data_IF_539998111675
#
_entry.id   IF_539998111675
#
_cell.length_a   1.000
_cell.length_b   1.000
_cell.length_c   1.000
_cell.angle_alpha   90.00
_cell.angle_beta   90.00
_cell.angle_gamma   90.00
#
_symmetry.space_group_name_H-M   'P 1'
#
loop_
_entity.id
_entity.type
_entity.pdbx_description
1 polymer ?
#
# COMPACT_ATOMS: atom_id res chain seq x y z
N UNK A 1 -0.54 -9.29 13.56
CA UNK A 1 -1.01 -10.27 12.40
C UNK A 1 0.42 -10.88 11.69
N UNK A 2 0.26 -12.13 10.82
CA UNK A 2 1.75 -12.64 10.64
C UNK A 2 2.24 -11.80 9.11
N UNK A 3 3.33 -11.62 8.98
CA UNK A 3 3.79 -10.76 7.94
C UNK A 3 3.71 -11.06 6.70
N UNK A 4 3.70 -10.63 5.19
CA UNK A 4 3.78 -11.12 4.15
C UNK A 4 5.27 -11.78 3.83
N UNK A 5 4.62 -12.14 3.01
CA UNK A 5 5.82 -12.37 1.69
C UNK A 5 6.31 -11.31 1.01
N UNK A 6 7.60 -11.05 0.88
CA UNK A 6 8.11 -9.71 0.04
C UNK A 6 8.40 -10.38 -1.51
N UNK A 7 7.77 -9.30 -2.24
CA UNK A 7 8.33 -9.71 -3.60
C UNK A 7 8.43 -8.49 -3.88
N UNK A 8 9.34 -8.52 -5.36
CA UNK A 8 9.55 -7.55 -6.64
C UNK A 8 8.80 -7.14 -7.36
N UNK A 9 8.65 -6.01 -7.66
CA UNK A 9 8.07 -5.48 -8.79
C UNK A 9 7.99 -6.34 -10.05
N UNK A 10 9.28 -7.26 -11.01
CA UNK A 10 9.02 -8.45 -11.55
C UNK A 10 10.28 -9.55 -11.09
N UNK A 11 9.39 -10.18 -10.65
CA UNK A 11 10.05 -11.70 -10.65
C UNK A 11 9.36 -12.73 -10.99
N UNK A 12 10.23 -14.15 -11.16
CA UNK A 12 10.41 -15.09 -11.40
C UNK A 12 10.96 -16.09 -11.32
N UNK A 13 10.69 -17.28 -10.79
CA UNK A 13 11.18 -18.88 -10.37
C UNK A 13 11.72 -19.08 -12.07
N UNK A 14 13.20 -19.23 -12.26
CA UNK A 14 13.93 -20.00 -12.89
C UNK A 14 13.30 -21.34 -12.62
N UNK A 15 13.65 -22.41 -13.85
CA UNK A 15 13.76 -23.53 -13.90
C UNK A 15 15.63 -24.33 -13.67
N UNK A 16 15.50 -25.58 -13.06
CA UNK A 16 17.32 -25.87 -13.00
C UNK A 16 17.99 -25.52 -14.72
N UNK A 17 17.44 -25.97 -15.80
CA UNK A 17 17.82 -25.63 -16.76
C UNK A 17 17.96 -24.06 -17.52
N UNK A 18 17.10 -23.34 -16.77
CA UNK A 18 17.59 -22.03 -17.15
C UNK A 18 18.79 -21.01 -16.12
N UNK A 19 18.42 -21.35 -15.24
CA UNK A 19 19.32 -21.45 -13.94
C UNK A 19 20.98 -21.81 -14.15
N UNK A 20 20.57 -22.23 -14.14
CA UNK A 20 22.24 -23.42 -14.97
C UNK A 20 23.04 -22.94 -16.40
N UNK A 21 21.88 -22.59 -17.14
CA UNK A 21 22.25 -22.14 -18.08
C UNK A 21 22.87 -20.58 -18.45
N UNK A 22 21.90 -19.77 -17.62
CA UNK A 22 22.32 -18.37 -17.13
C UNK A 22 23.61 -18.24 -16.32
N UNK A 23 23.60 -18.90 -15.65
CA UNK A 23 25.21 -18.64 -14.70
C UNK A 23 26.36 -19.43 -15.49
N UNK A 24 26.21 -20.53 -16.23
CA UNK A 24 27.16 -21.15 -16.98
C UNK A 24 27.92 -19.91 -18.20
N UNK A 25 26.88 -19.84 -18.86
CA UNK A 25 27.20 -18.86 -20.25
C UNK A 25 26.86 -16.96 -19.96
N UNK A 26 26.24 -16.91 -18.93
CA UNK A 26 26.48 -15.27 -18.84
C UNK A 26 27.46 -14.74 -17.57
N UNK A 27 28.06 -14.00 -18.15
CA UNK A 27 29.11 -13.17 -17.10
C UNK A 27 28.83 -12.33 -16.90
N UNK A 28 28.47 -12.08 -15.22
CA UNK A 28 28.13 -10.85 -15.31
C UNK A 28 28.98 -9.17 -15.35
N UNK A 29 28.38 -8.37 -16.35
CA UNK A 29 29.15 -7.45 -16.64
C UNK A 29 29.21 -6.37 -15.60
N UNK A 30 30.41 -5.80 -15.03
CA UNK A 30 30.78 -5.37 -14.58
C UNK A 30 30.68 -3.73 -15.39
N UNK A 31 29.59 -2.86 -15.26
CA UNK A 31 29.53 -1.86 -16.13
C UNK A 31 29.94 -0.39 -15.14
N UNK A 32 31.41 -0.57 -15.58
CA UNK A 32 32.02 0.84 -14.70
C UNK A 32 32.16 2.02 -16.25
N UNK A 33 31.22 3.01 -16.18
CA UNK A 33 31.32 4.06 -16.99
C UNK A 33 31.06 3.92 -17.94
N UNK A 34 29.77 2.85 -18.76
CA UNK A 34 29.63 2.75 -19.81
C UNK A 34 27.77 4.19 -19.43
N UNK A 35 27.08 4.15 -20.99
CA UNK A 35 25.98 4.70 -20.61
C UNK A 35 24.98 3.79 -20.90
N UNK A 36 24.10 3.45 -19.57
CA UNK A 36 23.35 2.50 -19.66
C UNK A 36 21.73 3.07 -19.21
N UNK A 37 21.88 4.24 -20.01
CA UNK A 37 20.22 4.62 -20.43
C UNK A 37 19.08 3.82 -21.11
N UNK A 38 19.88 2.72 -22.29
CA UNK A 38 19.03 1.70 -22.78
C UNK A 38 19.06 0.23 -22.18
N UNK A 39 19.53 -0.06 -21.29
CA UNK A 39 19.73 -1.34 -20.10
C UNK A 39 18.62 -1.32 -18.90
N UNK A 40 18.18 -2.34 -19.28
CA UNK A 40 17.35 -2.99 -17.63
C UNK A 40 18.21 -3.89 -17.08
N UNK A 41 19.15 -3.71 -15.70
CA UNK A 41 19.58 -4.31 -15.19
C UNK A 41 18.85 -5.81 -14.53
N UNK A 42 18.88 -7.13 -14.13
CA UNK A 42 18.31 -7.99 -13.89
C UNK A 42 19.29 -8.44 -12.55
N UNK A 43 19.18 -9.18 -11.71
CA UNK A 43 19.26 -9.81 -10.61
C UNK A 43 19.00 -11.23 -10.41
N UNK A 44 19.93 -12.29 -10.59
CA UNK A 44 19.21 -13.43 -10.15
C UNK A 44 20.07 -14.14 -8.99
N UNK A 45 18.90 -14.80 -8.31
CA UNK A 45 19.89 -15.02 -6.80
C UNK A 45 20.15 -16.35 -6.30
N UNK A 46 20.92 -17.06 -5.57
CA UNK A 46 20.99 -18.47 -4.98
C UNK A 46 19.62 -19.17 -5.11
N UNK A 47 18.31 -18.79 -5.32
CA UNK A 47 17.26 -19.26 -4.60
C UNK A 47 16.69 -19.82 -6.21
N UNK A 48 17.57 -19.12 -7.05
CA UNK A 48 16.92 -19.06 -8.43
C UNK A 48 15.59 -17.94 -9.18
N UNK A 49 15.81 -16.99 -8.39
CA UNK A 49 14.56 -15.76 -8.38
C UNK A 49 15.66 -14.83 -9.73
N UNK A 50 14.96 -14.86 -10.57
CA UNK A 50 15.07 -13.61 -11.62
C UNK A 50 14.28 -12.39 -11.26
N UNK A 51 14.89 -11.30 -10.67
CA UNK A 51 14.49 -9.87 -10.14
C UNK A 51 14.18 -8.97 -11.38
N UNK A 52 14.11 -8.18 -11.35
CA UNK A 52 14.38 -6.71 -12.22
C UNK A 52 14.60 -5.75 -10.91
N UNK A 53 15.59 -4.95 -11.37
CA UNK A 53 16.92 -4.28 -10.63
C UNK A 53 16.97 -2.77 -11.49
N UNK A 54 17.30 -1.83 -10.74
CA UNK A 54 17.65 -0.96 -11.30
C UNK A 54 19.38 -0.03 -11.05
N UNK A 55 19.57 0.60 -11.69
CA UNK A 55 20.95 0.74 -11.56
C UNK A 55 20.58 2.28 -10.33
N UNK A 56 21.99 2.19 -9.29
CA UNK A 56 21.98 3.61 -8.49
C UNK A 56 23.62 3.61 -8.51
N UNK A 57 23.95 4.93 -8.32
CA UNK A 57 25.24 5.65 -8.59
C UNK A 57 25.26 5.95 -7.05
N UNK A 58 26.27 5.35 -6.55
CA UNK A 58 27.17 5.79 -5.46
C UNK A 58 28.61 5.92 -4.72
N UNK A 59 28.87 6.93 -4.72
CA UNK A 59 30.43 7.42 -4.54
C UNK A 59 31.08 7.34 -6.33
N UNK A 60 30.48 7.27 -7.54
CA UNK A 60 31.05 7.39 -8.80
C UNK A 60 30.82 5.74 -9.08
N UNK A 61 30.71 5.01 -8.37
CA UNK A 61 30.30 3.64 -8.53
C UNK A 61 28.77 3.21 -8.93
N UNK A 62 28.03 2.31 -9.91
CA UNK A 62 26.89 1.73 -10.59
C UNK A 62 26.79 0.70 -9.90
N UNK A 63 25.88 0.49 -8.80
CA UNK A 63 25.10 -0.68 -8.02
C UNK A 63 23.77 -1.40 -9.02
N UNK A 64 23.46 -2.25 -8.42
CA UNK A 64 21.98 -2.94 -8.98
C UNK A 64 21.93 -2.99 -7.66
N UNK A 65 20.43 -2.47 -7.78
CA UNK A 65 19.35 -2.48 -6.53
C UNK A 65 18.27 -3.67 -7.19
N UNK A 66 17.84 -3.93 -6.45
CA UNK A 66 16.04 -5.09 -6.88
C UNK A 66 15.42 -3.58 -6.50
N UNK A 67 13.96 -3.67 -7.33
CA UNK A 67 13.21 -3.08 -7.13
C UNK A 67 11.90 -4.09 -6.50
N UNK A 68 11.89 -3.19 -5.13
CA UNK A 68 10.76 -3.67 -4.36
C UNK A 68 9.01 -3.50 -5.07
N UNK A 69 8.44 -4.59 -4.31
CA UNK A 69 7.00 -4.12 -5.29
C UNK A 69 6.46 -2.82 -4.61
N UNK A 70 5.91 -1.53 -4.71
CA UNK A 70 5.48 -0.78 -3.91
C UNK A 70 4.23 -1.13 -3.10
N UNK A 71 3.05 -1.75 -4.13
CA UNK A 71 2.05 -1.83 -3.57
C UNK A 71 2.27 -2.86 -1.65
N UNK A 72 3.28 -3.75 -1.76
CA UNK A 72 3.75 -4.74 -0.39
C UNK A 72 4.35 -3.40 0.28
N UNK A 73 5.60 -2.85 -0.26
CA UNK A 73 5.54 -1.86 0.99
C UNK A 73 4.82 -1.43 1.57
N UNK A 74 4.08 -0.65 1.22
CA UNK A 74 2.58 0.33 1.78
C UNK A 74 1.50 -0.62 2.72
N UNK A 75 1.75 -1.89 2.14
CA UNK A 75 0.49 -2.91 2.92
C UNK A 75 1.20 -3.44 4.39
N UNK A 76 2.70 -3.88 3.81
CA UNK A 76 3.14 -4.25 4.83
C UNK A 76 3.89 -3.23 6.12
N UNK A 77 3.95 -2.13 5.69
CA UNK A 77 3.82 -0.85 6.54
C UNK A 77 2.78 -0.73 7.34
N UNK A 78 1.62 -0.74 7.07
CA UNK A 78 0.70 -0.75 7.76
C UNK A 78 0.19 -2.30 8.48
N UNK A 79 0.49 -2.72 8.17
CA UNK A 79 0.56 -4.11 9.06
C UNK A 79 1.85 -3.81 10.26
N UNK A 80 2.48 -3.35 10.25
CA UNK A 80 3.50 -2.93 11.06
C UNK A 80 2.80 -1.90 12.01
N UNK A 81 1.78 -0.89 11.49
CA UNK A 81 1.36 0.05 12.37
C UNK A 81 0.42 -0.28 13.11
N UNK A 82 -0.71 -1.56 12.48
CA UNK A 82 -1.58 -2.24 12.78
C UNK A 82 -1.55 -2.42 14.35
N UNK A 83 -0.42 -3.49 14.39
CA UNK A 83 0.36 -4.11 15.57
C UNK A 83 0.58 -3.38 17.10
N UNK A 84 0.85 -1.54 16.68
CA UNK A 84 1.31 -0.89 17.28
C UNK A 84 -0.70 -0.44 17.75
N UNK A 85 -1.24 -0.01 17.02
CA UNK A 85 -2.76 0.66 17.23
C UNK A 85 -2.91 -0.47 18.44
N UNK A 86 -3.00 -1.64 18.28
CA UNK A 86 -3.81 -2.63 18.67
C UNK A 86 -3.36 -2.41 20.18
N UNK A 87 -1.83 -2.44 20.38
CA UNK A 87 -1.04 -2.39 22.06
C UNK A 87 -0.88 -1.23 22.32
N UNK A 88 -1.65 -0.14 22.10
CA UNK A 88 -1.34 1.11 22.14
C UNK A 88 -2.88 1.72 22.69
N UNK A 89 -3.92 1.00 21.65
CA UNK A 89 -5.50 0.88 22.47
C UNK A 89 -5.44 0.26 23.66
N UNK A 90 -5.07 -0.86 24.20
CA UNK A 90 -4.97 -1.52 25.30
C UNK A 90 -4.17 -1.21 25.95
N UNK A 91 -3.02 -0.16 25.75
CA UNK A 91 -2.50 0.33 27.13
C UNK A 91 -3.32 1.97 27.71
N UNK A 92 -3.60 2.55 26.48
CA UNK A 92 -4.76 3.70 27.27
C UNK A 92 -6.07 3.53 27.50
N UNK A 93 -7.00 2.20 27.60
CA UNK A 93 -8.23 1.73 27.80
C UNK A 93 -7.71 0.83 29.77
N UNK A 94 -6.30 0.16 29.63
CA UNK A 94 -6.20 -0.61 30.82
C UNK A 94 -6.07 0.75 31.84
N UNK A 95 -5.27 1.95 31.34
CA UNK A 95 -4.88 2.55 32.16
C UNK A 95 -5.68 3.76 32.74
N UNK A 96 -7.29 3.92 31.79
CA UNK A 96 -8.48 4.82 31.79
C UNK A 96 -9.36 4.18 32.90
N UNK A 97 -8.96 2.71 32.97
CA UNK A 97 -9.96 1.68 33.84
C UNK A 97 -9.00 1.75 35.12
N UNK A 98 -7.69 1.97 35.45
CA UNK A 98 -7.40 2.16 36.64
C UNK A 98 -7.52 2.95 37.64
N UNK A 99 -7.66 2.66 39.37
CA UNK A 99 -8.24 3.64 40.06
C UNK A 99 -7.11 4.71 40.40
N UNK A 100 -5.60 4.53 39.92
CA UNK A 100 -4.68 5.81 39.56
C UNK A 100 -4.38 5.56 38.46
N UNK A 101 -4.49 6.59 37.99
CA UNK A 101 -4.58 7.27 36.58
C UNK A 101 -3.35 7.86 36.67
N UNK A 102 -2.30 7.04 35.61
CA UNK A 102 -1.15 8.04 35.50
C UNK A 102 -1.79 8.70 34.08
N UNK A 103 -1.96 9.97 34.21
CA UNK A 103 -2.06 10.98 33.02
C UNK A 103 -1.31 11.63 31.96
N UNK A 104 0.07 11.21 32.28
CA UNK A 104 1.60 11.72 31.54
C UNK A 104 1.68 10.01 30.68
N UNK A 105 1.20 9.05 31.34
CA UNK A 105 1.23 7.70 30.33
C UNK A 105 0.02 7.23 29.46
N UNK A 106 -1.00 7.47 29.80
CA UNK A 106 -2.37 8.06 29.14
C UNK A 106 -1.40 9.08 27.91
N UNK A 107 -1.41 10.20 27.64
CA UNK A 107 -0.80 11.07 27.09
C UNK A 107 0.10 10.14 25.75
N UNK A 108 0.98 10.45 26.32
CA UNK A 108 2.07 9.23 25.59
C UNK A 108 1.87 8.65 24.75
N UNK A 109 0.84 7.47 25.30
CA UNK A 109 -0.20 6.52 24.29
C UNK A 109 -0.62 6.94 23.31
N UNK A 110 -1.44 7.81 24.19
CA UNK A 110 -2.43 8.73 22.88
C UNK A 110 -1.44 9.26 21.69
N UNK A 111 -0.34 9.74 22.19
CA UNK A 111 0.21 10.24 20.92
C UNK A 111 0.93 9.35 19.69
N UNK A 112 1.44 8.34 20.71
CA UNK A 112 2.00 6.82 20.04
C UNK A 112 0.71 6.51 18.81
N UNK A 113 -0.46 6.22 19.56
CA UNK A 113 -1.89 5.56 19.21
C UNK A 113 -2.34 6.37 17.92
N UNK A 114 -2.52 8.23 17.91
CA UNK A 114 -2.76 8.60 16.47
C UNK A 114 -1.80 8.62 15.87
N UNK A 115 -0.12 8.80 16.21
CA UNK A 115 0.27 8.76 15.01
C UNK A 115 0.72 7.27 14.30
N UNK A 116 0.50 5.93 15.06
CA UNK A 116 0.39 4.70 14.38
C UNK A 116 -0.99 5.05 13.32
N UNK A 117 -2.03 5.35 13.65
CA UNK A 117 -3.12 5.30 12.85
C UNK A 117 -2.86 6.12 11.65
N UNK A 118 -2.46 7.41 11.95
CA UNK A 118 -2.04 8.15 10.68
C UNK A 118 -1.62 7.90 10.21
N UNK A 119 -0.11 6.88 10.47
CA UNK A 119 0.48 6.26 9.45
C UNK A 119 0.15 4.93 8.66
N UNK A 120 -0.84 4.19 9.72
CA UNK A 120 -1.09 2.65 9.03
C UNK A 120 -2.76 2.92 8.00
N UNK A 121 -3.63 4.50 8.14
CA UNK A 121 -4.58 4.69 7.18
C UNK A 121 -3.39 5.06 5.61
N UNK A 122 -3.05 6.18 5.69
CA UNK A 122 -2.28 6.45 5.16
C UNK A 122 -1.33 5.05 4.31
N UNK A 123 -1.11 4.79 4.76
CA UNK A 123 0.00 3.59 3.84
C UNK A 123 -0.62 2.60 3.58
N UNK A 124 -2.01 2.20 4.27
CA UNK A 124 -3.29 0.85 3.42
C UNK A 124 -4.13 1.51 2.18
N UNK A 125 -3.72 2.75 2.51
CA UNK A 125 -4.82 3.99 1.32
C UNK A 125 -3.75 3.45 0.11
N UNK A 126 -2.35 4.20 0.29
CA UNK A 126 -1.16 3.91 -1.22
C UNK A 126 -0.80 3.28 -1.36
N UNK A 127 -1.19 1.83 -0.88
CA UNK A 127 -0.75 0.51 -1.18
C UNK A 127 -2.38 0.07 -2.32
N UNK A 128 -3.59 0.64 -2.07
CA UNK A 128 -4.44 0.82 -2.72
C UNK A 128 -4.41 0.99 -4.10
N UNK A 129 -4.25 2.62 -3.79
CA UNK A 129 -4.31 3.41 -4.92
C UNK A 129 -2.82 3.49 -5.35
N UNK A 130 -1.58 2.68 -5.50
CA UNK A 130 -0.71 1.99 -6.06
C UNK A 130 -1.02 1.06 -7.37
N UNK A 131 -1.86 0.15 -6.91
CA UNK A 131 -2.51 -0.99 -7.41
C UNK A 131 -3.30 -0.41 -8.26
N UNK A 132 -4.23 0.40 -7.83
CA UNK A 132 -4.88 0.85 -8.78
C UNK A 132 -4.51 1.50 -10.17
N UNK A 133 -3.19 2.54 -9.46
CA UNK A 133 -2.15 3.09 -10.87
C UNK A 133 -1.55 2.56 -11.42
N UNK A 134 -0.93 1.35 -11.17
CA UNK A 134 -0.65 -0.07 -12.06
C UNK A 134 -0.96 -0.21 -12.74
N UNK A 135 -2.55 -0.89 -12.61
CA UNK A 135 -3.30 -1.14 -13.65
C UNK A 135 -4.03 -0.80 -14.99
N UNK A 136 -3.78 0.62 -14.46
CA UNK A 136 -3.96 1.51 -15.94
C UNK A 136 -3.00 1.82 -16.95
N UNK A 137 -3.06 1.27 -18.41
CA UNK A 137 -2.32 1.04 -19.31
C UNK A 137 -1.70 2.47 -20.05
N UNK A 138 -0.65 2.42 -20.32
CA UNK A 138 -0.22 4.21 -20.98
C UNK A 138 -1.21 5.00 -21.47
N UNK A 139 -1.36 3.84 -22.96
CA UNK A 139 -2.41 4.24 -24.04
C UNK A 139 -4.47 4.42 -23.53
N UNK A 140 -4.47 4.16 -22.21
CA UNK A 140 -6.11 4.21 -21.94
C UNK A 140 -6.65 5.59 -21.51
N UNK A 141 -7.82 5.41 -22.54
CA UNK A 141 -8.53 6.97 -22.57
C UNK A 141 -9.95 6.48 -21.93
N UNK A 142 -10.78 6.95 -20.58
CA UNK A 142 -11.41 6.98 -20.20
C UNK A 142 -12.13 8.16 -20.53
N UNK A 143 -13.64 7.84 -20.99
CA UNK A 143 -14.53 8.91 -21.24
C UNK A 143 -15.40 9.03 -20.04
N UNK A 144 -15.53 10.00 -19.38
CA UNK A 144 -16.33 10.67 -18.15
C UNK A 144 -17.56 10.84 -18.85
N UNK A 145 -18.67 9.80 -18.54
CA UNK A 145 -20.24 10.03 -18.63
C UNK A 145 -20.43 11.37 -18.26
N UNK A 146 -20.10 12.57 -18.59
CA UNK A 146 -20.96 13.67 -18.12
C UNK A 146 -21.61 14.41 -19.42
N UNK A 147 -22.24 15.41 -19.46
CA UNK A 147 -22.80 15.98 -20.68
C UNK A 147 -21.88 16.58 -21.75
N UNK A 148 -20.80 16.56 -21.56
CA UNK A 148 -19.68 17.23 -22.35
C UNK A 148 -18.63 16.05 -22.85
N UNK A 149 -18.88 14.89 -22.24
CA UNK A 149 -18.22 13.45 -22.64
C UNK A 149 -16.80 13.68 -22.50
N UNK A 150 -15.84 14.02 -21.61
CA UNK A 150 -14.69 14.71 -21.09
C UNK A 150 -13.59 13.29 -21.10
N UNK A 151 -12.75 13.08 -22.60
CA UNK A 151 -11.97 12.25 -22.28
C UNK A 151 -10.57 12.69 -21.43
N UNK A 152 -10.16 11.91 -20.82
CA UNK A 152 -9.28 11.47 -19.39
C UNK A 152 -7.79 10.77 -20.21
N UNK A 153 -6.86 10.98 -20.48
CA UNK A 153 -5.50 9.86 -20.39
C UNK A 153 -5.19 9.45 -18.97
N UNK A 154 -4.32 8.57 -19.14
CA UNK A 154 -3.57 8.09 -17.83
C UNK A 154 -3.40 9.16 -16.71
N UNK A 155 -2.71 10.55 -17.43
CA UNK A 155 -2.43 11.05 -16.40
C UNK A 155 -3.42 11.73 -15.90
N UNK A 156 -4.08 12.49 -16.53
CA UNK A 156 -5.33 12.95 -15.90
C UNK A 156 -6.17 12.10 -15.02
N UNK A 157 -6.15 10.57 -15.50
CA UNK A 157 -7.13 10.05 -14.55
C UNK A 157 -6.53 9.04 -13.50
N UNK A 158 -5.09 9.32 -12.93
CA UNK A 158 -4.14 9.30 -11.80
C UNK A 158 -4.80 10.52 -10.97
N UNK A 159 -4.66 11.64 -11.63
CA UNK A 159 -4.51 12.49 -10.94
C UNK A 159 -5.93 13.50 -10.25
N UNK A 160 -6.48 13.18 -11.31
CA UNK A 160 -8.19 14.34 -11.03
C UNK A 160 -9.33 13.16 -11.18
N UNK A 161 -9.46 11.72 -11.61
CA UNK A 161 -10.09 10.75 -10.59
C UNK A 161 -10.42 10.23 -9.60
N UNK A 162 -11.30 10.07 -8.95
CA UNK A 162 -11.55 9.62 -7.30
C UNK A 162 -11.33 8.17 -7.50
N UNK A 163 -10.58 7.79 -5.97
CA UNK A 163 -10.61 6.45 -5.94
C UNK A 163 -11.60 5.73 -6.17
N UNK A 164 -13.20 6.41 -5.91
CA UNK A 164 -14.39 5.64 -6.00
C UNK A 164 -14.51 5.61 -7.67
N UNK A 165 -14.52 6.36 -8.45
CA UNK A 165 -14.95 6.18 -9.77
C UNK A 165 -13.53 5.82 -10.72
N UNK A 166 -12.38 5.42 -9.54
CA UNK A 166 -11.16 4.38 -10.78
C UNK A 166 -11.68 3.49 -10.18
N UNK A 167 -12.51 2.70 -8.80
CA UNK A 167 -12.71 1.33 -8.92
C UNK A 167 -13.80 0.98 -9.59
N UNK A 168 -14.90 1.80 -9.60
CA UNK A 168 -16.38 1.52 -10.32
C UNK A 168 -16.35 1.10 -11.81
N UNK A 169 -16.02 2.27 -12.07
CA UNK A 169 -15.51 2.95 -13.83
C UNK A 169 -14.26 2.54 -14.67
N UNK A 170 -13.44 2.85 -13.78
CA UNK A 170 -11.97 2.26 -14.43
C UNK A 170 -11.89 0.97 -14.77
N UNK A 171 -11.74 1.00 -13.42
CA UNK A 171 -10.85 -0.63 -13.52
C UNK A 171 -11.68 -1.86 -13.97
N UNK A 172 -13.02 -1.74 -13.80
CA UNK A 172 -13.75 -3.25 -14.77
C UNK A 172 -13.86 -2.93 -16.41
N UNK A 173 -13.28 -1.61 -17.23
CA UNK A 173 -13.20 -1.50 -18.49
C UNK A 173 -11.53 -1.81 -18.93
N UNK A 174 -10.66 -2.09 -17.74
CA UNK A 174 -9.11 -2.21 -17.88
C UNK A 174 -9.14 -3.91 -17.91
N UNK A 175 -9.58 -4.26 -16.19
CA UNK A 175 -9.77 -5.41 -15.78
C UNK A 175 -10.98 -5.95 -16.23
N UNK A 176 -10.64 -6.94 -17.54
CA UNK A 176 -11.28 -8.06 -18.03
C UNK A 176 -12.52 -9.20 -16.53
N UNK A 177 -11.78 -9.13 -15.21
CA UNK A 177 -11.91 -9.19 -13.99
C UNK A 177 -13.56 -8.67 -13.56
N UNK A 178 -14.30 -8.74 -13.09
CA UNK A 178 -15.87 -8.22 -12.75
C UNK A 178 -15.10 -7.14 -11.88
N UNK A 179 -16.77 -6.40 -12.02
CA UNK A 179 -16.67 -4.73 -11.14
C UNK A 179 -16.44 -5.38 -9.26
N UNK A 180 -15.44 -5.26 -8.91
CA UNK A 180 -15.39 -5.13 -7.33
C UNK A 180 -16.50 -4.59 -6.37
N UNK A 181 -16.67 -3.32 -6.87
CA UNK A 181 -17.35 -2.62 -6.76
C UNK A 181 -18.95 -3.36 -5.88
N UNK A 182 -19.49 -3.65 -7.23
CA UNK A 182 -20.62 -4.67 -7.27
C UNK A 182 -20.86 -6.01 -7.12
N UNK A 183 -19.22 -6.99 -7.03
CA UNK A 183 -19.36 -7.87 -6.69
C UNK A 183 -19.09 -8.29 -4.35
N UNK A 184 -18.31 -7.29 -4.38
CA UNK A 184 -17.99 -7.16 -3.04
C UNK A 184 -17.87 -6.32 -2.29
N UNK A 185 -19.35 -5.66 -2.61
CA UNK A 185 -20.05 -4.12 -1.80
C UNK A 185 -19.69 -4.04 -0.61
N UNK A 186 -19.66 -5.14 0.42
CA UNK A 186 -19.66 -5.07 1.56
C UNK A 186 -17.98 -4.92 2.07
N UNK A 187 -16.86 -4.92 1.21
CA UNK A 187 -15.52 -5.09 1.00
C UNK A 187 -15.31 -3.53 0.52
N UNK A 188 -15.57 -3.25 -0.51
CA UNK A 188 -15.71 -2.03 -0.62
C UNK A 188 -16.74 -0.92 0.27
N UNK A 189 -17.66 -1.09 0.71
CA UNK A 189 -17.92 -0.18 1.93
C UNK A 189 -16.77 -0.18 2.71
N UNK A 190 -16.10 -0.98 3.21
CA UNK A 190 -14.51 -0.99 3.94
C UNK A 190 -13.63 -0.07 3.86
N UNK A 191 -13.66 -0.29 2.36
CA UNK A 191 -12.51 0.59 1.99
C UNK A 191 -12.98 1.91 1.75
N UNK A 192 -14.42 2.73 1.86
CA UNK A 192 -14.34 3.75 1.69
C UNK A 192 -14.56 4.58 2.79
N UNK A 193 -14.62 3.50 3.78
CA UNK A 193 -14.53 3.49 5.27
C UNK A 193 -13.19 4.52 5.71
N UNK A 194 -12.29 3.27 4.94
CA UNK A 194 -11.16 3.71 5.01
C UNK A 194 -10.03 5.26 4.66
N UNK A 195 -10.73 5.19 3.72
CA UNK A 195 -10.73 6.57 2.72
C UNK A 195 -11.06 7.75 3.58
N UNK A 196 -12.41 7.50 4.03
CA UNK A 196 -13.05 8.94 4.76
C UNK A 196 -12.23 9.11 5.76
N UNK A 197 -12.08 7.99 7.05
CA UNK A 197 -11.16 8.58 7.81
C UNK A 197 -9.88 9.20 7.52
N UNK A 198 -9.29 8.81 6.41
CA UNK A 198 -7.88 9.36 5.29
C UNK A 198 -8.29 10.79 5.28
N UNK A 199 -9.20 11.20 4.75
CA UNK A 199 -9.41 12.10 3.95
C UNK A 199 -9.83 13.17 5.44
N UNK A 200 -10.22 12.76 6.53
CA UNK A 200 -10.21 13.58 7.62
C UNK A 200 -8.98 13.73 8.37
N UNK A 201 -8.47 12.99 8.41
CA UNK A 201 -6.94 12.89 8.57
C UNK A 201 -5.94 14.06 8.26
N UNK A 202 -6.00 13.71 6.75
CA UNK A 202 -5.04 14.54 6.11
C UNK A 202 -5.83 15.92 5.53
N UNK A 203 -6.76 16.74 6.26
CA UNK A 203 -7.79 18.10 6.04
C UNK A 203 -8.15 17.74 7.37
N UNK A 204 -7.21 17.57 8.90
CA UNK A 204 -7.98 17.96 9.52
C UNK A 204 -8.31 19.62 10.29
N UNK A 205 -9.17 19.59 9.95
CA UNK A 205 -10.01 20.82 10.36
C UNK A 205 -10.25 21.40 11.77
N UNK A 206 -9.72 22.32 12.22
CA UNK A 206 -9.96 22.63 13.69
C UNK A 206 -11.43 23.72 13.38
N UNK A 207 -12.24 23.70 14.16
CA UNK A 207 -13.32 24.22 13.86
C UNK A 207 -13.53 24.95 14.88
N UNK A 208 -13.28 26.32 14.71
CA UNK A 208 -12.55 27.50 15.63
C UNK A 208 -13.48 28.56 15.53
N UNK A 209 -14.56 28.20 14.82
CA UNK A 209 -15.75 29.21 15.07
C UNK A 209 -17.02 28.53 16.52
N UNK A 210 -16.85 27.26 16.88
CA UNK A 210 -17.85 26.95 17.82
C UNK A 210 -17.76 25.90 18.62
N UNK A 211 -16.54 25.09 18.79
CA UNK A 211 -16.06 24.17 19.63
C UNK A 211 -14.93 24.23 20.77
N UNK A 212 -15.11 23.61 22.14
CA UNK A 212 -14.11 24.31 23.06
C UNK A 212 -13.06 22.58 22.27
N UNK A 213 -13.32 21.35 21.74
CA UNK A 213 -12.06 20.88 21.56
C UNK A 213 -12.06 20.72 19.86
N UNK A 214 -11.33 20.93 19.54
CA UNK A 214 -10.48 21.04 17.83
C UNK A 214 -10.56 19.97 17.43
N UNK A 215 -10.60 18.83 17.97
CA UNK A 215 -10.59 17.43 16.55
C UNK A 215 -10.98 16.31 17.22
N UNK A 216 -11.69 16.59 18.25
CA UNK A 216 -12.71 15.39 19.36
C UNK A 216 -13.44 14.62 18.32
N UNK A 217 -13.83 14.59 17.16
CA UNK A 217 -14.67 14.31 16.10
C UNK A 217 -13.73 13.23 15.56
N UNK A 218 -12.35 13.69 15.06
CA UNK A 218 -11.75 12.51 14.51
C UNK A 218 -10.77 11.88 15.28
N UNK A 219 -10.40 12.34 16.48
CA UNK A 219 -10.23 11.03 17.31
C UNK A 219 -11.26 10.05 18.02
N UNK A 220 -12.47 10.46 17.99
CA UNK A 220 -13.24 9.28 18.41
C UNK A 220 -13.41 8.92 16.63
N UNK A 221 -13.69 8.89 16.33
CA UNK A 221 -13.96 8.18 14.32
C UNK A 221 -12.64 7.24 14.83
N UNK A 222 -11.32 7.71 15.13
CA UNK A 222 -10.13 7.02 14.54
C UNK A 222 -10.17 6.15 16.08
N UNK A 223 -10.85 6.31 17.01
CA UNK A 223 -10.57 5.01 18.31
C UNK A 223 -11.64 3.73 17.93
N UNK A 224 -12.96 4.35 16.94
CA UNK A 224 -14.26 3.58 16.75
C UNK A 224 -13.61 2.99 15.49
N UNK A 225 -12.93 3.04 14.56
CA UNK A 225 -12.69 2.08 13.24
C UNK A 225 -12.26 0.47 13.16
N UNK A 226 -12.38 0.72 12.72
CA UNK A 226 -12.22 -1.04 12.62
C UNK A 226 -10.51 -1.37 11.85
N UNK A 227 -9.93 -1.11 12.21
CA UNK A 227 -8.70 -1.51 11.61
C UNK A 227 -8.56 -2.88 10.98
N UNK A 228 -8.74 -3.86 11.46
CA UNK A 228 -8.63 -5.23 10.82
C UNK A 228 -9.70 -5.32 10.14
N UNK A 229 -10.89 -4.85 9.96
CA UNK A 229 -11.51 -5.29 8.97
C UNK A 229 -10.98 -4.58 7.80
N UNK A 230 -10.42 -3.43 7.95
CA UNK A 230 -10.30 -2.51 6.87
C UNK A 230 -8.76 -3.08 6.20
N UNK A 231 -7.63 -3.12 7.26
CA UNK A 231 -6.82 -4.70 6.44
C UNK A 231 -6.96 -6.22 5.58
N UNK A 232 -7.84 -6.25 6.48
CA UNK A 232 -8.71 -7.68 5.33
C UNK A 232 -9.48 -7.65 4.09
N UNK A 233 -10.49 -6.30 4.49
CA UNK A 233 -10.93 -6.09 2.85
C UNK A 233 -9.71 -4.99 1.87
N UNK A 234 -8.83 -4.72 2.38
CA UNK A 234 -7.74 -3.87 1.38
C UNK A 234 -6.96 -5.44 1.15
N UNK A 235 -6.90 -6.34 1.47
CA UNK A 235 -5.38 -7.44 0.96
C UNK A 235 -7.23 -8.05 0.35
N UNK A 236 -8.24 -8.34 0.27
CA UNK A 236 -9.02 -9.52 -0.95
C UNK A 236 -8.95 -8.15 -1.59
N UNK A 237 -9.13 -7.02 -1.97
CA UNK A 237 -9.20 -5.90 -2.86
C UNK A 237 -7.98 -6.28 -3.50
N UNK A 238 -6.53 -5.96 -3.04
CA UNK A 238 -5.53 -6.80 -3.96
C UNK A 238 -5.88 -7.96 -4.48
N UNK A 239 -5.74 -9.01 -3.94
CA UNK A 239 -5.50 -10.46 -4.31
C UNK A 239 -6.93 -10.67 -5.74
N UNK A 240 -7.73 -9.91 -5.20
CA UNK A 240 -8.62 -9.85 -6.47
C UNK A 240 -8.20 -9.21 -7.71
N UNK A 241 -7.68 -8.30 -7.34
CA UNK A 241 -7.09 -7.93 -9.00
C UNK A 241 -5.68 -8.47 -9.06
N UNK A 242 -4.59 -8.87 -7.89
CA UNK A 242 -3.53 -9.48 -8.38
C UNK A 242 -3.28 -10.63 -8.02
N UNK A 243 -3.98 -11.74 -8.29
CA UNK A 243 -3.90 -13.23 -7.51
C UNK A 243 -2.53 -13.44 -6.84
N UNK A 244 -2.61 -13.70 -5.57
CA UNK A 244 -1.81 -13.82 -4.61
C UNK A 244 -0.84 -13.33 -4.09
N UNK A 245 -0.83 -11.57 -4.53
CA UNK A 245 -0.01 -10.38 -4.22
C UNK A 245 0.57 -10.52 -2.66
N UNK A 246 -0.89 -10.48 -2.33
CA UNK A 246 -0.50 -10.45 -0.60
C UNK A 246 -0.99 -12.07 -0.14
N UNK A 247 0.59 -12.48 0.75
CA UNK A 247 0.38 -14.09 1.01
C UNK A 247 1.23 -13.68 2.44
N UNK A 248 0.86 -14.68 2.99
CA UNK A 248 1.02 -14.65 4.43
C UNK A 248 2.49 -15.43 4.24
N UNK A 249 3.36 -15.13 4.89
CA UNK A 249 5.32 -15.64 5.07
C UNK A 249 4.75 -16.85 5.93
N UNK A 250 5.79 -18.06 5.78
CA UNK A 250 5.98 -18.96 5.91
C UNK A 250 6.75 -19.28 7.54
N UNK A 251 7.74 -18.18 7.68
CA UNK A 251 8.51 -18.26 8.93
C UNK A 251 8.16 -17.95 10.17
N UNK A 252 6.83 -17.77 10.18
CA UNK A 252 6.35 -17.79 11.81
C UNK A 252 6.30 -16.75 12.22
N UNK A 253 6.99 -15.33 12.09
CA UNK A 253 7.02 -13.94 12.47
C UNK A 253 5.90 -13.57 12.47
N UNK A 254 5.41 -12.48 13.21
CA UNK A 254 4.63 -11.81 13.24
C UNK A 254 5.26 -10.39 13.06
N UNK A 255 4.31 -9.08 12.80
CA UNK A 255 5.20 -7.60 12.74
C UNK A 255 4.68 -7.13 14.26
#
# INVERSE_FOLDING_TARGET
MKHIKRKFQLHRNLSDEVYEHVNKNIEPKIIQNSNTENYVPYTITSEKLFIQSFFYELEGKKHTIVEPNPILIYFSNAQGFFSTIIERRELIFDNLKSSKKDVGDILNHMFAYYGSVVNFVSSLFDSLECLINSKIPKEYIYTKPTRKNKKMNKKQILRFLSFEDKIKEVLPNIDSKYNFASEKSHLFADLKLLKSLRDNITHAKSNIDYEVAYYDALYTEALDFDFKKSIESAKEFINYHENGLIEQCDCGKTH
#
